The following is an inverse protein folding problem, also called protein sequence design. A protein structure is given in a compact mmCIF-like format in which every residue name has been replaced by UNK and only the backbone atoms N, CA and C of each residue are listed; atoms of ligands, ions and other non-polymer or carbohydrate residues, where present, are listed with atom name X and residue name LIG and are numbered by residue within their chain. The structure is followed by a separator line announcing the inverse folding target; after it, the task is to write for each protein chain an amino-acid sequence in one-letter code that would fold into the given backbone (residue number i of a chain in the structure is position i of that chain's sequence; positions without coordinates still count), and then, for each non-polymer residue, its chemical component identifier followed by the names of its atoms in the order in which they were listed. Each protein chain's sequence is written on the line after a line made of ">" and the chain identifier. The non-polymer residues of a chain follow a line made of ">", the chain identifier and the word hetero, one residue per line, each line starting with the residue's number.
data_IF_156639294011
#
_entry.id   IF_156639294011
#
_cell.length_a   1.000
_cell.length_b   1.000
_cell.length_c   1.000
_cell.angle_alpha   90.00
_cell.angle_beta   90.00
_cell.angle_gamma   90.00
#
_symmetry.space_group_name_H-M   'P 1'
#
loop_
_entity.id
_entity.type
_entity.pdbx_description
1 polymer ?
#
# COMPACT_ATOMS: atom_id res chain seq x y z
N UNK A 1 1.56 -30.57 -12.38
CA UNK A 1 2.10 -29.25 -12.64
C UNK A 1 2.85 -29.16 -11.86
N UNK A 2 4.33 -28.79 -12.21
CA UNK A 2 5.75 -28.78 -11.61
C UNK A 2 5.81 -27.96 -10.41
N UNK A 3 6.54 -28.04 -9.32
CA UNK A 3 6.60 -26.92 -8.16
C UNK A 3 6.95 -25.68 -8.84
N UNK A 4 7.70 -25.76 -10.09
CA UNK A 4 7.55 -24.22 -10.18
C UNK A 4 6.88 -23.38 -10.41
N UNK A 5 5.68 -24.38 -11.01
CA UNK A 5 4.10 -23.69 -11.30
C UNK A 5 3.74 -23.03 -9.93
N UNK A 6 3.58 -24.02 -9.29
CA UNK A 6 3.13 -23.24 -7.75
C UNK A 6 3.71 -22.09 -7.07
N UNK A 7 4.98 -21.99 -7.07
CA UNK A 7 6.06 -21.08 -6.68
C UNK A 7 6.11 -19.84 -7.54
N UNK A 8 5.56 -19.86 -8.91
CA UNK A 8 5.99 -18.45 -9.60
C UNK A 8 5.00 -17.35 -9.14
N UNK A 9 4.25 -16.77 -8.39
CA UNK A 9 3.53 -16.11 -7.57
C UNK A 9 4.55 -15.46 -6.50
N UNK A 10 5.29 -16.07 -5.95
CA UNK A 10 6.10 -15.69 -4.54
C UNK A 10 7.24 -15.23 -5.49
N UNK A 11 7.47 -16.22 -6.66
CA UNK A 11 9.38 -15.83 -7.51
C UNK A 11 9.10 -14.32 -8.01
N UNK A 12 8.03 -14.34 -8.63
CA UNK A 12 7.64 -12.66 -9.18
C UNK A 12 7.33 -11.73 -8.18
N UNK A 13 6.56 -11.84 -7.04
CA UNK A 13 6.70 -11.18 -6.06
C UNK A 13 8.03 -11.07 -5.64
N UNK A 14 8.75 -11.85 -5.19
CA UNK A 14 9.87 -11.27 -4.66
C UNK A 14 10.73 -10.32 -6.06
N UNK A 15 10.88 -10.73 -7.26
CA UNK A 15 11.17 -10.05 -8.04
C UNK A 15 10.83 -8.61 -8.09
N UNK A 16 9.30 -8.38 -7.95
CA UNK A 16 8.94 -7.04 -7.48
C UNK A 16 9.18 -6.48 -6.47
N UNK A 17 9.35 -7.11 -5.14
CA UNK A 17 10.29 -6.07 -4.18
C UNK A 17 11.83 -5.75 -4.34
N UNK A 18 12.46 -6.74 -4.82
CA UNK A 18 14.20 -6.23 -5.74
C UNK A 18 13.94 -4.74 -5.97
N UNK A 19 12.95 -5.37 -7.31
CA UNK A 19 13.01 -3.74 -8.20
C UNK A 19 12.28 -2.60 -6.93
N UNK A 20 11.67 -2.69 -6.28
CA UNK A 20 10.82 -2.06 -5.64
C UNK A 20 12.53 -0.98 -4.75
N UNK A 21 13.10 -1.83 -4.17
CA UNK A 21 14.84 -1.17 -3.27
C UNK A 21 14.87 -0.79 -4.60
N UNK A 22 14.91 -1.31 -5.65
CA UNK A 22 15.88 -0.30 -6.50
C UNK A 22 15.32 1.13 -6.74
N UNK A 23 14.10 1.74 -7.15
CA UNK A 23 13.40 2.24 -7.47
C UNK A 23 13.26 3.30 -5.55
N UNK A 24 13.47 2.80 -4.88
CA UNK A 24 13.67 3.31 -3.01
C UNK A 24 15.25 4.26 -3.29
N UNK A 25 16.23 3.46 -4.01
CA UNK A 25 17.76 4.16 -4.09
C UNK A 25 17.22 4.89 -5.01
N UNK A 26 17.17 4.73 -5.73
CA UNK A 26 16.44 6.29 -6.78
C UNK A 26 16.07 7.20 -6.41
N UNK A 27 15.05 7.19 -6.00
CA UNK A 27 14.19 8.29 -5.09
C UNK A 27 15.19 9.17 -4.02
N UNK A 28 15.50 8.11 -3.15
CA UNK A 28 16.45 8.44 -2.17
C UNK A 28 17.84 9.50 -2.34
N UNK A 29 18.73 8.76 -3.53
CA UNK A 29 19.57 9.84 -4.08
C UNK A 29 19.09 11.11 -4.56
N UNK A 30 17.69 11.62 -5.14
CA UNK A 30 17.36 12.75 -5.01
C UNK A 30 17.30 13.59 -3.87
N UNK A 31 18.13 14.45 -4.35
CA UNK A 31 18.45 15.93 -3.16
C UNK A 31 16.76 16.22 -2.40
N UNK A 32 17.00 15.92 -1.26
CA UNK A 32 16.09 16.98 -0.69
C UNK A 32 15.65 18.07 0.07
N UNK A 33 16.15 18.96 -0.99
CA UNK A 33 16.39 20.35 -0.88
C UNK A 33 16.75 21.00 0.28
N UNK A 34 16.22 22.27 0.30
CA UNK A 34 16.71 23.35 1.14
C UNK A 34 16.38 22.89 2.30
N UNK A 35 16.94 23.91 3.79
CA UNK A 35 16.62 22.91 4.81
C UNK A 35 15.11 23.30 5.04
N UNK A 36 14.51 24.48 4.64
CA UNK A 36 13.26 24.93 5.25
C UNK A 36 12.10 23.72 4.34
N UNK A 37 12.25 23.27 3.26
CA UNK A 37 12.14 22.07 2.93
C UNK A 37 11.72 20.67 3.71
N UNK A 38 13.43 20.47 4.15
CA UNK A 38 13.72 19.41 5.21
C UNK A 38 12.80 19.00 6.04
N UNK A 39 12.97 20.42 6.65
CA UNK A 39 12.12 21.00 8.34
C UNK A 39 10.44 20.29 7.76
N UNK A 40 10.19 21.23 6.81
CA UNK A 40 8.66 20.67 6.88
C UNK A 40 8.29 19.13 6.51
N UNK A 41 8.88 18.95 5.68
CA UNK A 41 8.95 17.40 5.18
C UNK A 41 8.82 16.62 6.64
N UNK A 42 10.15 16.40 7.32
CA UNK A 42 10.34 15.78 8.79
C UNK A 42 8.99 16.37 9.60
N UNK A 43 8.41 17.77 9.48
CA UNK A 43 7.46 17.59 10.66
C UNK A 43 6.06 16.65 9.83
N UNK A 44 5.40 16.61 8.89
CA UNK A 44 5.01 16.12 7.74
C UNK A 44 5.03 13.87 8.06
N UNK A 45 6.50 14.26 8.29
CA UNK A 45 6.84 12.24 8.17
C UNK A 45 6.69 12.02 9.37
N UNK A 46 6.67 13.17 10.77
CA UNK A 46 6.73 12.92 12.46
C UNK A 46 4.92 12.66 12.28
N UNK A 47 4.35 13.09 12.10
CA UNK A 47 3.01 13.84 12.07
C UNK A 47 1.98 12.45 11.69
N UNK A 48 2.35 11.75 10.34
CA UNK A 48 1.92 10.15 9.66
C UNK A 48 2.27 9.02 10.35
N UNK A 49 3.21 9.13 10.86
CA UNK A 49 4.06 7.87 11.61
C UNK A 49 3.38 8.01 12.59
N UNK A 50 3.15 9.11 13.57
CA UNK A 50 2.26 8.77 14.69
C UNK A 50 0.75 8.65 15.33
N UNK A 51 -0.25 9.47 13.58
CA UNK A 51 -1.27 8.82 13.24
C UNK A 51 -1.06 7.25 13.14
N UNK A 52 0.01 6.81 12.16
CA UNK A 52 -0.69 5.55 11.71
C UNK A 52 -0.12 4.32 13.16
N UNK A 53 0.56 4.76 13.72
CA UNK A 53 0.86 4.08 15.09
C UNK A 53 -0.14 3.92 15.96
N UNK A 54 -0.95 4.88 15.92
CA UNK A 54 -1.95 5.20 16.96
C UNK A 54 -3.06 4.39 16.48
N UNK A 55 -3.34 4.12 14.96
CA UNK A 55 -4.65 3.90 14.13
C UNK A 55 -4.19 1.91 14.24
N UNK A 56 -2.91 1.92 14.06
CA UNK A 56 -2.07 0.35 14.14
C UNK A 56 -2.14 -0.38 15.49
N UNK A 57 -2.31 0.55 16.56
CA UNK A 57 -2.36 0.36 17.74
C UNK A 57 -3.52 -0.76 18.71
N UNK A 58 -4.98 0.14 17.97
CA UNK A 58 -5.86 0.20 18.42
C UNK A 58 -6.16 -1.12 16.96
N UNK A 59 -5.73 -0.84 15.82
CA UNK A 59 -6.11 -2.15 14.93
C UNK A 59 -5.61 -3.62 15.32
N UNK A 60 -4.74 -3.75 16.18
CA UNK A 60 -3.40 -4.69 16.68
C UNK A 60 -4.80 -5.54 17.47
N UNK A 61 -5.16 -4.69 18.43
CA UNK A 61 -6.11 -5.09 19.39
C UNK A 61 -7.61 -5.94 18.67
N UNK A 62 -8.47 -5.28 17.61
CA UNK A 62 -9.22 -5.54 17.04
C UNK A 62 -8.92 -7.28 16.04
N UNK A 63 -7.98 -7.16 15.58
CA UNK A 63 -7.43 -7.75 14.60
C UNK A 63 -7.15 -9.68 15.61
N UNK A 64 -6.23 -9.37 16.97
CA UNK A 64 -6.33 -10.03 17.36
C UNK A 64 -7.71 -11.26 17.91
N UNK A 65 -8.63 -9.81 18.13
CA UNK A 65 -9.89 -10.47 19.12
C UNK A 65 -10.59 -11.14 17.66
N UNK A 66 -10.28 -10.54 16.74
CA UNK A 66 -11.18 -11.11 15.48
C UNK A 66 -10.64 -12.96 15.58
N UNK A 67 -9.36 -12.57 15.12
CA UNK A 67 -8.47 -14.07 14.46
C UNK A 67 -8.96 -15.22 15.77
N UNK A 68 -9.14 -14.84 17.46
CA UNK A 68 -9.50 -15.77 18.20
C UNK A 68 -11.00 -15.85 18.14
N UNK A 69 -12.08 -15.09 17.65
CA UNK A 69 -13.08 -15.85 17.45
C UNK A 69 -13.22 -16.29 15.89
N UNK A 70 -12.28 -16.20 14.77
CA UNK A 70 -12.11 -17.01 13.98
C UNK A 70 -11.63 -18.76 14.18
N UNK A 71 -10.48 -19.11 14.99
CA UNK A 71 -10.01 -19.98 15.87
C UNK A 71 -11.32 -20.59 16.50
N UNK A 72 -12.44 -20.30 16.66
CA UNK A 72 -13.31 -20.87 17.91
C UNK A 72 -14.72 -21.13 16.78
N UNK A 73 -14.96 -20.35 15.68
CA UNK A 73 -15.82 -21.00 14.95
C UNK A 73 -15.47 -22.00 13.37
N UNK A 74 -13.95 -21.43 13.01
CA UNK A 74 -13.48 -22.21 12.17
C UNK A 74 -12.41 -22.83 12.37
N UNK A 75 -11.09 -22.57 11.98
CA UNK A 75 -10.25 -23.45 12.12
C UNK A 75 -8.70 -22.29 12.62
N UNK A 76 -7.93 -22.92 13.47
CA UNK A 76 -6.83 -22.01 13.86
C UNK A 76 -5.82 -21.60 12.50
N UNK A 77 -5.64 -22.66 11.30
CA UNK A 77 -4.88 -22.64 10.29
C UNK A 77 -5.77 -20.89 9.31
N UNK A 78 -6.96 -20.74 9.85
CA UNK A 78 -7.94 -20.02 8.88
C UNK A 78 -7.31 -18.79 9.77
N UNK A 79 -7.21 -18.72 11.01
CA UNK A 79 -7.33 -17.66 11.96
C UNK A 79 -5.58 -17.08 11.79
N UNK A 80 -4.62 -18.29 11.66
CA UNK A 80 -3.18 -17.55 10.77
C UNK A 80 -3.30 -16.87 9.95
N UNK A 81 -3.80 -17.32 8.94
CA UNK A 81 -4.00 -16.74 7.34
C UNK A 81 -4.17 -15.39 7.49
N UNK A 82 -5.47 -15.49 8.59
CA UNK A 82 -6.08 -13.64 8.68
C UNK A 82 -4.96 -12.62 9.07
N UNK A 83 -4.11 -13.07 10.00
CA UNK A 83 -2.98 -12.63 10.92
C UNK A 83 -2.51 -12.18 9.74
N UNK A 84 -1.96 -12.70 9.00
CA UNK A 84 -1.11 -12.84 7.83
C UNK A 84 -1.13 -11.73 7.11
N UNK A 85 -2.58 -11.97 6.63
CA UNK A 85 -3.16 -11.15 5.63
C UNK A 85 -3.29 -9.90 6.05
N UNK A 86 -3.72 -9.25 7.38
CA UNK A 86 -3.91 -8.39 8.25
C UNK A 86 -2.60 -7.68 7.75
N UNK A 87 -1.06 -8.37 8.87
CA UNK A 87 0.05 -7.87 8.76
C UNK A 87 1.08 -7.51 7.06
N UNK A 88 0.16 -8.12 6.23
CA UNK A 88 0.69 -7.58 4.96
C UNK A 88 -0.01 -6.43 4.17
N UNK A 89 -0.86 -6.07 4.52
CA UNK A 89 -1.90 -5.02 4.21
C UNK A 89 -1.53 -4.13 4.97
N UNK A 90 -1.53 -3.75 6.35
CA UNK A 90 -0.47 -3.27 7.81
C UNK A 90 0.57 -2.89 6.66
N UNK A 91 1.86 -3.31 6.62
CA UNK A 91 2.79 -3.31 5.88
C UNK A 91 3.14 -2.22 4.83
N UNK A 92 1.78 -3.07 3.91
CA UNK A 92 1.70 -2.47 2.40
C UNK A 92 1.62 -0.54 2.57
N UNK A 93 0.00 -0.70 3.20
CA UNK A 93 0.34 0.89 3.51
C UNK A 93 2.04 1.57 4.50
N UNK A 94 2.13 0.85 5.16
CA UNK A 94 3.22 1.61 6.06
C UNK A 94 4.40 2.22 5.21
N UNK A 95 5.37 1.07 4.24
CA UNK A 95 5.65 1.24 3.30
C UNK A 95 5.53 2.18 2.00
N UNK A 96 4.22 2.22 2.02
CA UNK A 96 3.72 3.34 0.90
C UNK A 96 4.07 4.35 1.65
N UNK A 97 3.54 4.65 3.12
CA UNK A 97 3.76 6.29 3.50
C UNK A 97 4.93 6.72 3.65
N UNK A 98 5.81 5.66 3.94
CA UNK A 98 7.34 6.06 4.29
C UNK A 98 7.93 6.18 3.25
N UNK A 99 7.79 6.09 1.99
CA UNK A 99 8.19 6.54 0.81
C UNK A 99 7.55 7.87 0.69
N UNK A 100 6.09 8.09 -0.11
CA UNK A 100 5.32 9.41 -0.20
C UNK A 100 6.19 10.50 0.74
N UNK A 101 6.02 10.02 1.95
CA UNK A 101 6.37 11.77 2.81
C UNK A 101 8.56 11.49 2.54
N UNK A 102 8.64 10.69 2.18
CA UNK A 102 10.60 11.00 1.87
C UNK A 102 10.43 11.57 0.38
N UNK A 103 9.72 11.15 -0.69
CA UNK A 103 9.57 11.63 -1.99
C UNK A 103 8.76 12.95 -1.89
N UNK A 104 7.40 13.43 -1.17
CA UNK A 104 7.23 15.00 -1.14
C UNK A 104 8.35 16.17 -1.65
N UNK A 105 9.15 16.10 -0.07
CA UNK A 105 9.83 17.10 -0.69
C UNK A 105 11.46 17.22 -1.53
N UNK A 106 11.30 16.17 -2.01
CA UNK A 106 12.14 15.66 -3.05
C UNK A 106 11.79 16.23 -4.72
N UNK A 107 10.50 16.16 -4.73
CA UNK A 107 9.77 16.65 -5.98
C UNK A 107 9.12 17.86 -5.61
N UNK A 108 9.45 18.26 -4.40
CA UNK A 108 9.14 19.73 -4.65
C UNK A 108 10.62 20.58 -5.05
N UNK A 109 11.78 19.97 -4.54
CA UNK A 109 12.95 20.18 -5.04
C UNK A 109 13.06 19.90 -6.38
N UNK A 110 12.75 18.78 -7.21
CA UNK A 110 12.75 18.67 -8.25
C UNK A 110 12.33 19.66 -9.43
N UNK A 111 11.00 20.03 -9.09
CA UNK A 111 10.08 21.29 -9.50
C UNK A 111 10.79 22.39 -9.63
N UNK A 112 12.12 22.84 -9.00
CA UNK A 112 12.35 24.20 -8.82
C UNK A 112 13.40 24.26 -10.50
N UNK A 113 13.90 22.72 -10.71
CA UNK A 113 14.81 22.73 -12.08
C UNK A 113 13.74 22.68 -13.18
N UNK A 114 13.03 21.53 -13.35
CA UNK A 114 11.72 21.47 -14.10
C UNK A 114 10.78 20.24 -13.66
N UNK A 115 9.73 20.83 -14.62
CA UNK A 115 8.45 19.58 -14.39
C UNK A 115 8.92 17.96 -15.02
N UNK A 116 9.62 17.59 -15.83
CA UNK A 116 10.07 16.54 -16.26
C UNK A 116 10.27 15.74 -15.04
N UNK A 117 11.47 16.07 -14.34
CA UNK A 117 12.09 15.64 -13.09
C UNK A 117 11.37 15.90 -12.02
N UNK A 118 10.44 16.48 -11.54
CA UNK A 118 9.18 16.62 -10.44
C UNK A 118 8.64 15.57 -11.00
N UNK A 119 7.68 14.86 -11.96
CA UNK A 119 7.29 14.48 -12.81
C UNK A 119 7.80 12.85 -12.56
N UNK A 120 9.29 12.70 -12.78
CA UNK A 120 9.94 11.44 -12.58
C UNK A 120 9.99 11.02 -11.13
N UNK A 121 10.39 11.99 -10.46
CA UNK A 121 10.34 11.96 -8.93
C UNK A 121 8.95 11.41 -8.09
N UNK A 122 8.06 12.38 -8.26
CA UNK A 122 6.76 12.36 -7.64
C UNK A 122 5.89 10.27 -8.55
N UNK A 123 6.08 10.29 -9.69
CA UNK A 123 5.93 8.97 -10.57
C UNK A 123 6.63 7.96 -10.17
N UNK A 124 8.03 7.36 -9.67
CA UNK A 124 8.90 6.30 -8.46
C UNK A 124 8.42 6.52 -7.66
N UNK A 125 7.95 7.60 -6.87
CA UNK A 125 7.28 7.31 -5.41
C UNK A 125 5.88 6.74 -5.32
N UNK A 126 5.21 6.87 -6.38
CA UNK A 126 3.94 6.26 -6.55
C UNK A 126 3.95 4.69 -7.20
N UNK A 127 5.02 4.52 -8.26
CA UNK A 127 5.32 3.28 -8.51
C UNK A 127 6.20 2.32 -7.14
N UNK A 128 6.97 2.74 -6.43
CA UNK A 128 7.14 2.06 -5.13
C UNK A 128 6.35 1.63 -4.37
N UNK A 129 4.89 2.41 -4.76
CA UNK A 129 3.47 1.83 -3.98
C UNK A 129 3.02 1.22 -4.54
N UNK A 130 2.96 0.82 -5.59
CA UNK A 130 2.05 -0.13 -6.65
C UNK A 130 2.81 -1.03 -6.49
N UNK A 131 4.21 -1.32 -6.71
CA UNK A 131 5.10 -2.70 -6.23
C UNK A 131 4.91 -3.23 -5.22
N UNK A 132 5.36 -2.78 -4.04
CA UNK A 132 4.77 -3.00 -3.18
C UNK A 132 3.52 -3.71 -2.51
N UNK A 133 2.63 -3.07 -3.09
CA UNK A 133 1.19 -3.43 -2.99
C UNK A 133 1.07 -4.74 -3.53
N UNK A 134 1.24 -5.02 -4.93
CA UNK A 134 1.09 -6.32 -5.98
C UNK A 134 2.83 -7.02 -5.76
N UNK A 135 3.34 -6.89 -5.37
CA UNK A 135 4.21 -7.61 -4.52
C UNK A 135 4.16 -8.45 -3.31
N UNK A 136 3.62 -7.62 -2.24
CA UNK A 136 3.25 -8.24 -1.06
C UNK A 136 1.77 -9.25 -1.54
N UNK A 137 1.23 -8.65 -1.96
CA UNK A 137 0.14 -9.43 -2.33
C UNK A 137 0.48 -10.88 -2.99
N UNK A 138 1.01 -11.01 -4.02
CA UNK A 138 1.54 -12.06 -5.13
C UNK A 138 2.01 -13.17 -4.09
N UNK A 139 3.10 -12.56 -3.21
CA UNK A 139 3.99 -12.94 -2.53
C UNK A 139 3.58 -13.85 -0.76
N UNK A 140 2.47 -12.79 -0.80
CA UNK A 140 2.01 -13.67 0.74
C UNK A 140 0.78 -14.36 0.34
N UNK A 141 -0.26 -13.92 -0.67
CA UNK A 141 -1.44 -15.02 -0.98
C UNK A 141 -0.90 -15.85 -1.62
N UNK A 142 0.26 -15.82 -3.05
CA UNK A 142 0.77 -16.81 -3.23
C UNK A 142 1.45 -17.58 -2.49
N UNK A 143 2.27 -17.63 -1.28
CA UNK A 143 2.45 -18.41 -0.22
C UNK A 143 1.60 -19.06 0.39
N UNK A 144 0.83 -18.79 0.68
CA UNK A 144 -0.16 -19.85 1.38
C UNK A 144 -1.38 -20.33 0.17
N UNK A 145 -1.42 -20.05 -0.58
CA UNK A 145 -2.10 -20.95 -1.97
C UNK A 145 -1.26 -22.10 -2.23
N UNK A 146 0.31 -21.95 -2.00
CA UNK A 146 1.28 -23.14 -1.44
C UNK A 146 1.57 -23.94 -0.18
N UNK A 147 1.49 -23.43 0.47
CA UNK A 147 1.35 -23.97 2.08
C UNK A 147 0.10 -24.86 2.38
N UNK A 148 -1.18 -24.10 1.51
CA UNK A 148 -2.21 -25.07 1.49
C UNK A 148 -2.99 -26.02 0.64
N UNK A 149 -1.77 -26.29 -0.84
CA UNK A 149 -2.22 -26.67 -1.68
C UNK A 149 -3.57 -26.73 -2.35
N UNK A 150 -3.89 -25.02 -2.35
CA UNK A 150 -4.67 -24.77 -3.34
C UNK A 150 -5.89 -24.62 -1.72
N UNK A 151 -6.05 -25.18 -0.84
CA UNK A 151 -7.38 -24.66 0.30
C UNK A 151 -7.45 -23.61 0.56
N UNK A 152 -9.11 -23.59 0.01
CA UNK A 152 -9.50 -21.94 -0.22
C UNK A 152 -10.15 -21.64 0.95
N UNK A 153 -10.32 -21.88 2.17
CA UNK A 153 -10.53 -22.00 3.22
C UNK A 153 -9.35 -20.84 3.88
N UNK A 154 -8.02 -21.22 3.77
CA UNK A 154 -6.80 -20.62 4.04
C UNK A 154 -6.89 -19.42 2.97
N UNK A 155 -6.87 -19.26 2.06
CA UNK A 155 -7.18 -18.43 1.19
C UNK A 155 -8.08 -17.08 1.55
N UNK A 156 -9.17 -17.72 2.17
CA UNK A 156 -10.43 -17.11 2.30
C UNK A 156 -10.00 -16.33 3.62
N UNK A 157 -9.55 -16.39 4.42
CA UNK A 157 -8.88 -16.35 5.74
C UNK A 157 -8.07 -15.16 5.34
N UNK A 158 -7.06 -15.43 4.59
CA UNK A 158 -6.29 -14.08 4.40
C UNK A 158 -6.67 -13.39 3.28
N UNK A 159 -7.63 -13.19 3.05
CA UNK A 159 -8.07 -12.28 1.75
C UNK A 159 -9.02 -11.33 3.18
N UNK A 160 -9.79 -12.27 3.92
CA UNK A 160 -10.33 -11.51 4.81
C UNK A 160 -9.62 -10.31 5.46
N UNK A 161 -8.59 -10.37 5.82
CA UNK A 161 -7.30 -10.31 7.13
C UNK A 161 -7.23 -8.82 6.09
N UNK A 162 -6.93 -9.19 4.53
CA UNK A 162 -6.64 -7.78 4.24
C UNK A 162 -7.91 -7.17 3.84
N UNK A 163 -8.83 -7.39 3.38
CA UNK A 163 -10.02 -6.35 3.71
C UNK A 163 -10.25 -5.90 5.30
N UNK A 164 -10.46 -6.36 6.23
CA UNK A 164 -10.12 -6.09 7.64
C UNK A 164 -9.65 -4.62 8.15
N UNK A 165 -8.43 -5.24 7.55
CA UNK A 165 -7.05 -3.61 8.13
C UNK A 165 -7.65 -2.59 7.28
N UNK A 166 -8.01 -2.75 5.70
CA UNK A 166 -8.05 -2.11 4.57
C UNK A 166 -9.54 -1.20 4.88
N UNK A 167 -10.10 -1.75 5.33
CA UNK A 167 -11.61 -1.11 6.15
C UNK A 167 -11.27 0.12 7.07
N UNK A 168 -10.66 -0.33 7.97
CA UNK A 168 -10.08 0.80 9.10
C UNK A 168 -9.02 1.96 8.80
N UNK A 169 -8.10 1.51 7.94
CA UNK A 169 -7.52 2.37 7.33
C UNK A 169 -7.57 3.01 6.49
N UNK A 170 -8.70 2.77 5.60
CA UNK A 170 -9.01 4.07 4.69
C UNK A 170 -10.06 4.84 5.30
N UNK A 171 -10.97 4.57 6.14
CA UNK A 171 -11.80 5.19 7.25
C UNK A 171 -11.52 6.09 8.29
N UNK A 172 -10.16 5.53 8.90
CA UNK A 172 -9.40 6.83 9.81
C UNK A 172 -8.37 7.64 8.99
N UNK A 173 -7.52 7.12 8.03
CA UNK A 173 -6.99 7.95 7.22
C UNK A 173 -7.97 8.78 6.52
N UNK A 174 -8.97 8.68 6.02
CA UNK A 174 -9.76 9.03 5.46
C UNK A 174 -10.57 10.10 6.15
N UNK A 175 -11.04 10.50 7.23
CA UNK A 175 -11.65 10.86 8.03
C UNK A 175 -10.70 11.92 8.54
N UNK A 176 -9.61 11.22 9.03
CA UNK A 176 -8.14 12.26 9.35
C UNK A 176 -7.86 13.78 7.95
N UNK A 177 -7.44 12.95 7.21
CA UNK A 177 -7.75 13.84 5.80
C UNK A 177 -8.46 15.06 5.40
N UNK A 178 -9.89 14.39 5.28
CA UNK A 178 -11.23 15.29 5.23
C UNK A 178 -11.31 16.39 6.42
N UNK A 179 -11.30 16.09 7.31
CA UNK A 179 -11.51 17.22 8.24
C UNK A 179 -10.50 17.61 8.26
N UNK A 180 -9.04 17.95 7.98
CA UNK A 180 -7.79 18.84 8.01
C UNK A 180 -8.17 19.79 6.90
N UNK A 181 -7.80 19.31 5.56
CA UNK A 181 -8.59 19.67 4.19
C UNK A 181 -9.87 20.72 4.04
N UNK A 182 -10.91 20.27 4.12
CA UNK A 182 -12.25 21.01 4.18
C UNK A 182 -11.89 22.22 5.22
N UNK A 183 -11.28 22.18 6.46
CA UNK A 183 -11.17 22.89 7.81
C UNK A 183 -9.96 23.87 7.16
N UNK A 184 -8.97 23.70 6.29
CA UNK A 184 -7.76 24.47 6.28
C UNK A 184 -8.34 25.63 5.17
N UNK A 185 -9.15 24.62 3.74
CA UNK A 185 -9.74 25.46 3.11
C UNK A 185 -10.67 26.25 2.52
N UNK A 186 -11.95 26.06 3.98
CA UNK A 186 -12.64 26.84 3.81
C UNK A 186 -12.19 28.12 4.58
N UNK A 187 -11.31 27.75 6.01
CA UNK A 187 -11.01 28.94 6.66
C UNK A 187 -10.10 29.89 5.99
N UNK A 188 -9.00 29.32 4.81
CA UNK A 188 -8.01 29.79 4.44
C UNK A 188 -8.55 30.98 3.52
N UNK A 189 -9.47 29.69 2.51
CA UNK A 189 -9.40 30.45 1.07
C UNK A 189 -11.07 31.02 0.96
N UNK A 190 -11.90 30.91 1.71
CA UNK A 190 -12.94 31.23 1.94
C UNK A 190 -13.23 32.57 2.96
N UNK A 191 -12.61 32.15 4.03
CA UNK A 191 -13.16 33.35 4.88
C UNK A 191 -11.81 34.26 5.30
N UNK A 192 -10.63 34.02 5.13
CA UNK A 192 -9.54 34.36 5.47
C UNK A 192 -8.99 34.91 4.19
N UNK A 193 -9.26 34.76 3.48
CA UNK A 193 -8.83 34.91 1.32
C UNK A 193 -6.88 34.97 1.41
N UNK A 194 -6.25 34.04 2.10
CA UNK A 194 -5.47 33.48 2.09
C UNK A 194 -5.03 32.16 0.71
N UNK A 195 -4.18 32.23 0.16
CA UNK A 195 -3.58 31.08 -0.26
C UNK A 195 -3.50 29.71 0.17
N UNK A 196 -3.99 28.84 -0.30
CA UNK A 196 -3.97 27.21 -0.66
C UNK A 196 -2.39 27.30 0.11
N UNK A 197 -2.74 26.22 1.12
CA UNK A 197 -1.45 25.61 1.49
C UNK A 197 -0.53 26.84 2.39
N UNK A 198 -0.86 28.22 2.88
CA UNK A 198 -0.17 29.22 3.58
C UNK A 198 0.12 28.53 4.83
N UNK A 199 1.13 28.74 5.03
CA UNK A 199 2.15 28.72 6.45
C UNK A 199 1.05 29.12 7.57
N UNK A 200 0.62 30.35 7.48
CA UNK A 200 -0.21 31.08 8.18
C UNK A 200 -1.36 29.98 8.87
N UNK A 201 -1.98 29.42 7.74
CA UNK A 201 -3.25 28.82 8.30
C UNK A 201 -2.58 26.91 9.01
N UNK A 202 -3.14 27.11 10.41
CA UNK A 202 -3.02 26.16 11.36
C UNK A 202 -2.90 24.27 11.29
N UNK A 203 -3.60 24.42 9.84
CA UNK A 203 -4.65 23.22 9.81
C UNK A 203 -3.62 22.23 8.44
N UNK A 204 -2.72 23.27 7.89
CA UNK A 204 -2.02 22.71 6.38
C UNK A 204 -1.35 21.56 6.65
N UNK A 205 -0.57 21.72 8.26
CA UNK A 205 0.45 20.68 8.48
C UNK A 205 -0.55 19.41 8.20
N UNK A 206 -1.67 19.24 9.03
CA UNK A 206 -2.81 17.89 9.51
C UNK A 206 -2.99 17.87 7.99
N UNK A 207 -3.50 18.52 7.12
CA UNK A 207 -3.78 18.36 5.88
C UNK A 207 -2.30 17.81 5.14
N UNK A 208 -1.82 18.58 4.83
CA UNK A 208 -0.50 17.69 4.15
C UNK A 208 -0.08 15.92 5.07
N UNK A 209 -0.46 15.85 6.16
CA UNK A 209 -0.20 14.89 6.82
C UNK A 209 -1.62 13.73 6.78
N UNK A 210 -2.46 14.05 6.25
CA UNK A 210 -3.67 13.32 5.96
C UNK A 210 -3.31 12.79 4.99
N UNK A 211 -3.33 13.87 3.39
CA UNK A 211 -2.56 12.68 2.18
C UNK A 211 -1.79 12.03 2.66
N UNK A 212 -1.08 12.02 3.18
CA UNK A 212 -0.01 10.63 3.76
C UNK A 212 -0.70 9.35 4.22
N UNK A 213 -1.79 9.78 5.37
CA UNK A 213 -2.09 8.69 5.95
C UNK A 213 -3.73 7.94 5.33
N UNK A 214 -4.19 8.87 4.70
CA UNK A 214 -5.32 8.84 3.85
C UNK A 214 -5.45 8.00 2.54
N UNK A 215 -4.58 9.14 1.91
CA UNK A 215 -4.82 8.72 0.40
C UNK A 215 -3.82 8.11 -0.10
N UNK A 216 -2.40 8.14 0.72
CA UNK A 216 -1.26 7.11 0.49
C UNK A 216 -1.58 5.35 1.33
N UNK A 217 -1.32 5.78 2.54
CA UNK A 217 -1.80 4.55 3.37
C UNK A 217 -2.65 3.40 3.16
N UNK A 218 -3.83 4.74 3.47
CA UNK A 218 -5.62 3.89 3.06
C UNK A 218 -5.41 3.43 2.04
N UNK A 219 -5.05 4.33 0.87
CA UNK A 219 -5.09 3.76 -0.64
C UNK A 219 -4.59 2.55 -0.76
N UNK A 220 -3.46 2.27 -0.09
CA UNK A 220 -2.35 1.22 -0.01
C UNK A 220 -2.94 0.16 0.17
N UNK A 221 -3.46 -0.01 1.31
CA UNK A 221 -4.43 -0.93 1.84
C UNK A 221 -5.36 -1.87 1.40
N UNK A 222 -6.04 -0.48 0.53
CA UNK A 222 -7.39 -0.67 -0.22
C UNK A 222 -6.78 -1.59 -1.28
N UNK A 223 -6.14 -0.80 -2.11
CA UNK A 223 -5.68 -1.85 -3.45
C UNK A 223 -4.95 -3.20 -3.55
N UNK A 224 -4.43 -3.38 -2.17
CA UNK A 224 -3.95 -4.43 -1.62
C UNK A 224 -4.78 -5.09 -1.66
N UNK A 225 -5.98 -4.96 -0.96
CA UNK A 225 -7.11 -5.80 -0.38
C UNK A 225 -7.86 -6.15 -1.68
N UNK A 226 -7.77 -5.30 -2.93
CA UNK A 226 -8.76 -5.64 -4.15
C UNK A 226 -8.07 -6.12 -5.06
N UNK A 227 -6.24 -5.90 -4.72
CA UNK A 227 -5.95 -7.00 -5.60
C UNK A 227 -5.90 -8.74 -5.22
N UNK A 228 -5.52 -9.04 -3.93
CA UNK A 228 -5.99 -10.08 -3.03
C UNK A 228 -6.90 -10.29 -3.09
N UNK A 229 -8.27 -10.21 -2.91
CA UNK A 229 -9.60 -10.57 -3.23
C UNK A 229 -9.82 -10.70 -4.82
N UNK A 230 -9.56 -10.10 -5.40
CA UNK A 230 -9.75 -10.60 -7.16
C UNK A 230 -9.22 -11.88 -7.14
N UNK A 231 -7.95 -12.22 -6.94
CA UNK A 231 -6.80 -13.22 -7.22
C UNK A 231 -7.33 -14.77 -6.39
N UNK A 232 -7.86 -13.89 -5.51
CA UNK A 232 -8.49 -14.85 -4.29
C UNK A 232 -10.25 -15.72 -5.19
N UNK A 233 -10.55 -14.55 -5.09
CA UNK A 233 -12.42 -14.58 -5.86
C UNK A 233 -12.07 -15.80 -7.26
N UNK A 234 -11.23 -15.27 -8.07
CA UNK A 234 -10.62 -15.84 -9.26
C UNK A 234 -10.33 -17.24 -9.49
N UNK A 235 -9.32 -17.32 -8.25
CA UNK A 235 -8.82 -18.95 -7.60
C UNK A 235 -10.40 -19.58 -7.38
N UNK A 236 -10.62 -19.53 -6.58
CA UNK A 236 -12.04 -20.31 -6.21
C UNK A 236 -12.66 -20.62 -7.68
N UNK A 237 -13.53 -19.77 -8.17
CA UNK A 237 -14.16 -20.24 -9.45
C UNK A 237 -13.49 -21.21 -10.29
N UNK A 238 -12.10 -20.87 -10.36
CA UNK A 238 -11.34 -21.80 -11.20
C UNK A 238 -10.81 -23.17 -10.59
N UNK A 239 -11.04 -23.21 -9.31
CA UNK A 239 -10.86 -24.32 -8.02
C UNK A 239 -11.99 -25.15 -8.91
N UNK A 240 -13.32 -24.57 -9.00
CA UNK A 240 -14.39 -25.21 -8.97
C UNK A 240 -14.73 -25.87 -10.78
N UNK A 241 -14.47 -24.60 -11.59
CA UNK A 241 -14.36 -24.84 -12.82
C UNK A 241 -13.36 -26.05 -13.51
N UNK A 242 -12.25 -26.06 -13.18
CA UNK A 242 -10.97 -26.86 -14.00
C UNK A 242 -9.89 -27.21 -12.54
N UNK A 243 -10.44 -27.13 -11.61
CA UNK A 243 -9.72 -28.05 -9.99
C UNK A 243 -8.47 -27.07 -9.77
N UNK A 244 -7.78 -27.89 -9.48
CA UNK A 244 -6.02 -26.81 -9.38
C UNK A 244 -5.55 -26.22 -10.40
N UNK A 245 -6.05 -26.85 -11.32
CA UNK A 245 -5.54 -25.60 -12.97
C UNK A 245 -5.86 -24.19 -12.74
N UNK A 246 -7.08 -24.54 -12.55
CA UNK A 246 -8.20 -23.20 -12.90
C UNK A 246 -7.75 -22.34 -11.52
N UNK A 247 -7.28 -22.74 -10.64
CA UNK A 247 -6.88 -22.03 -8.88
C UNK A 247 -5.70 -21.44 -9.22
N UNK A 248 -4.89 -22.15 -10.52
CA UNK A 248 -3.87 -21.13 -10.70
C UNK A 248 -3.41 -20.46 -11.54
N UNK A 249 -4.72 -20.42 -12.39
CA UNK A 249 -4.30 -19.58 -13.50
C UNK A 249 -4.08 -18.12 -12.99
N UNK A 250 -4.99 -17.45 -12.26
CA UNK A 250 -4.86 -16.50 -11.32
C UNK A 250 -3.71 -15.48 -11.53
N UNK A 251 -3.21 -16.24 -10.58
CA UNK A 251 -1.59 -16.12 -10.12
C UNK A 251 -0.67 -16.38 -11.33
N UNK A 252 -0.96 -16.86 -12.49
CA UNK A 252 -0.15 -16.65 -13.74
C UNK A 252 -0.45 -15.24 -14.48
N UNK A 253 -1.61 -14.85 -14.12
CA UNK A 253 -1.83 -13.92 -14.73
C UNK A 253 -1.55 -12.40 -13.95
N UNK A 254 -1.86 -12.67 -12.73
CA UNK A 254 -1.09 -11.66 -11.53
C UNK A 254 0.54 -11.83 -11.80
N UNK A 255 1.14 -12.24 -11.64
CA UNK A 255 2.53 -12.84 -12.33
C UNK A 255 3.24 -11.98 -13.47
N UNK A 256 2.12 -12.23 -14.21
CA UNK A 256 2.56 -11.69 -15.73
C UNK A 256 2.18 -10.18 -15.91
N UNK A 257 1.15 -9.88 -14.63
CA UNK A 257 1.06 -8.14 -14.70
C UNK A 257 1.82 -7.35 -14.25
N UNK A 258 2.44 -8.03 -13.29
CA UNK A 258 3.24 -7.49 -12.36
C UNK A 258 4.99 -6.79 -13.16
N UNK A 259 5.26 -8.38 -13.83
CA UNK A 259 6.33 -8.34 -15.06
C UNK A 259 6.55 -7.32 -15.78
N UNK A 260 5.00 -7.03 -16.43
CA UNK A 260 4.41 -6.07 -17.86
C UNK A 260 5.02 -4.59 -16.84
N UNK A 261 4.26 -4.30 -15.63
CA UNK A 261 4.75 -3.16 -14.86
C UNK A 261 5.70 -2.95 -14.61
N UNK A 262 6.85 -3.98 -14.36
CA UNK A 262 8.27 -3.81 -13.88
C UNK A 262 8.46 -2.70 -15.16
N UNK A 263 8.48 -3.40 -16.96
CA UNK A 263 8.93 -3.09 -17.95
C UNK A 263 8.41 -1.40 -18.12
N UNK A 264 7.35 -0.91 -17.57
CA UNK A 264 6.21 0.13 -18.17
C UNK A 264 6.91 1.24 -17.21
N UNK A 265 7.36 1.00 -16.01
CA UNK A 265 7.95 1.86 -15.05
C UNK A 265 9.35 2.05 -15.88
N UNK A 266 10.42 1.37 -16.22
CA UNK A 266 11.16 1.09 -16.90
C UNK A 266 11.47 2.38 -17.94
N UNK A 267 10.29 2.11 -19.08
CA UNK A 267 10.08 3.01 -20.17
C UNK A 267 9.12 4.02 -19.78
N UNK A 268 8.71 4.15 -18.92
CA UNK A 268 8.74 6.11 -18.05
C UNK A 268 9.69 6.16 -17.51
N UNK A 269 11.05 5.72 -17.27
CA UNK A 269 11.92 6.28 -16.27
C UNK A 269 13.16 6.54 -17.51
N UNK A 270 13.10 5.75 -18.66
CA UNK A 270 14.08 6.40 -19.69
C UNK A 270 13.48 7.26 -21.08
N UNK A 271 12.27 7.16 -21.18
CA UNK A 271 11.83 7.90 -22.32
C UNK A 271 10.86 8.92 -21.44
#
# INVERSE_FOLDING_TARGET
>A
MGFISQVISVICGLIGLIFTVFLVFNILEKSPGNERMQKLSKIIQVGARSFLFSEYRILFVVIFLFAGFLWLVSSYQMALSFILGSAFSVLSGFLGMSIATRANARTTNAAISNLNDALTVSFNGGAVMGMIVTSLGLMGLGGIFFLGNGNTELMSGYAMGASFVALFARVGGGIFTKAADVGADLVGKVEANIPEDDPRNPAVIADNVGDNVGDVAGMGADLYESYVGSIFSASVLGSIAFSFKGALFPFFVASSGLILSIFGIIFVNYY
#
